data_IF_696544818238
#
_entry.id   IF_696544818238
#
_cell.length_a   1.000
_cell.length_b   1.000
_cell.length_c   1.000
_cell.angle_alpha   90.00
_cell.angle_beta   90.00
_cell.angle_gamma   90.00
#
_symmetry.space_group_name_H-M   'P 1'
#
loop_
_entity.id
_entity.type
_entity.pdbx_description
1 polymer ?
#
# COMPACT_ATOMS: atom_id res chain seq x y z
N UNK A 1 -8.94 -22.66 -10.35
CA UNK A 1 -9.08 -21.80 -11.54
C UNK A 1 -8.21 -20.59 -11.45
N UNK A 2 -6.86 -20.20 -11.27
CA UNK A 2 -6.15 -19.33 -11.28
C UNK A 2 -5.90 -17.94 -12.34
N UNK A 3 -6.73 -16.75 -12.12
CA UNK A 3 -6.55 -15.99 -13.28
C UNK A 3 -4.87 -15.88 -12.99
N UNK A 4 -4.20 -16.63 -13.91
CA UNK A 4 -3.31 -15.67 -14.29
C UNK A 4 -3.05 -14.58 -15.00
N UNK A 5 -4.09 -13.58 -15.29
CA UNK A 5 -3.45 -12.31 -15.46
C UNK A 5 -3.39 -11.35 -14.81
N UNK A 6 -2.66 -10.19 -15.32
CA UNK A 6 -1.97 -9.18 -14.51
C UNK A 6 -3.09 -8.51 -14.59
N UNK A 7 -3.62 -8.17 -13.05
CA UNK A 7 -4.71 -7.77 -12.62
C UNK A 7 -3.88 -5.45 -12.40
N UNK A 8 -4.76 -5.16 -12.89
CA UNK A 8 -4.34 -3.21 -12.72
C UNK A 8 -5.20 -3.04 -11.54
N UNK A 9 -4.70 -2.53 -10.45
CA UNK A 9 -5.91 -1.63 -9.38
C UNK A 9 -6.19 -0.63 -9.89
N UNK A 10 -7.04 0.20 -9.79
CA UNK A 10 -7.92 1.20 -10.18
C UNK A 10 -8.22 2.00 -8.87
N UNK A 11 -8.05 3.13 -8.92
CA UNK A 11 -9.24 4.02 -8.00
C UNK A 11 -9.19 5.38 -8.10
N UNK A 12 -10.05 6.40 -7.82
CA UNK A 12 -10.08 7.69 -7.82
C UNK A 12 -10.01 8.71 -5.97
N UNK A 13 -9.48 9.49 -6.19
CA UNK A 13 -9.03 10.07 -4.61
C UNK A 13 -8.93 10.96 -4.70
N UNK A 14 -9.61 12.38 -3.88
CA UNK A 14 -9.29 13.78 -3.56
C UNK A 14 -8.87 14.00 -2.35
N UNK A 15 -7.86 14.89 -1.95
CA UNK A 15 -7.51 15.26 -0.82
C UNK A 15 -7.91 16.89 -0.76
N UNK A 16 -9.29 16.98 0.66
CA UNK A 16 -9.95 18.03 0.95
C UNK A 16 -8.90 19.04 1.96
N UNK A 17 -7.76 18.07 2.38
CA UNK A 17 -7.40 19.04 3.24
C UNK A 17 -6.25 18.12 3.69
N UNK A 18 -5.08 18.31 2.96
CA UNK A 18 -4.04 17.00 3.21
C UNK A 18 -3.20 17.46 4.47
N UNK A 19 -2.08 17.02 4.63
CA UNK A 19 -1.15 17.16 5.82
C UNK A 19 0.66 17.79 5.10
N UNK A 20 0.83 18.34 6.36
CA UNK A 20 2.57 18.86 6.24
C UNK A 20 3.59 18.14 7.23
N UNK A 21 3.90 16.78 6.38
CA UNK A 21 5.04 16.19 6.89
C UNK A 21 6.13 16.41 6.29
N UNK A 22 7.30 16.60 7.39
CA UNK A 22 8.58 16.74 7.11
C UNK A 22 9.13 15.23 6.75
N UNK A 23 9.17 14.84 7.91
CA UNK A 23 9.98 13.33 7.96
C UNK A 23 9.02 12.19 7.85
N UNK A 24 8.40 11.98 6.27
CA UNK A 24 7.03 10.20 6.10
C UNK A 24 7.74 9.46 5.80
N UNK A 25 9.17 9.44 6.17
CA UNK A 25 10.00 8.09 6.17
C UNK A 25 9.97 7.62 7.89
N UNK A 26 9.48 7.96 8.75
CA UNK A 26 10.05 7.94 10.18
C UNK A 26 8.68 7.83 10.88
N UNK A 27 9.06 7.50 11.75
CA UNK A 27 7.84 6.92 12.85
C UNK A 27 7.08 8.46 13.10
N UNK A 28 7.72 9.21 13.66
CA UNK A 28 6.62 10.57 14.15
C UNK A 28 5.90 11.24 12.99
N UNK A 29 6.26 10.83 11.65
CA UNK A 29 5.60 11.37 10.23
C UNK A 29 5.05 10.28 9.15
N UNK A 30 4.40 8.87 9.55
CA UNK A 30 4.40 8.06 8.56
C UNK A 30 2.58 7.90 8.54
N UNK A 31 2.05 9.46 9.12
CA UNK A 31 0.84 10.10 8.46
C UNK A 31 0.27 10.29 6.77
N UNK A 32 -0.56 10.29 6.45
CA UNK A 32 -0.78 10.12 5.30
C UNK A 32 -2.73 10.46 4.53
N UNK A 33 -2.42 11.69 3.92
CA UNK A 33 -4.28 12.47 3.98
C UNK A 33 -5.02 10.87 3.66
N UNK A 34 -4.07 10.11 2.25
CA UNK A 34 -4.67 9.76 1.61
C UNK A 34 -3.58 8.23 1.18
N UNK A 35 -4.09 7.48 1.79
CA UNK A 35 -3.65 5.50 1.50
C UNK A 35 -4.28 4.40 1.19
N UNK A 36 -3.47 3.80 0.13
CA UNK A 36 -4.52 2.60 -0.33
C UNK A 36 -3.40 1.21 0.03
N UNK A 37 -3.95 0.44 0.65
CA UNK A 37 -3.06 -0.84 1.17
C UNK A 37 -3.48 -1.84 -0.05
N UNK A 38 -2.65 -2.88 -0.57
CA UNK A 38 -3.14 -4.13 -0.77
C UNK A 38 -1.80 -5.20 0.17
N UNK A 39 -2.85 -6.15 0.54
CA UNK A 39 -2.00 -6.51 1.61
C UNK A 39 -2.36 -8.43 0.72
N UNK A 40 -1.08 -9.21 1.15
CA UNK A 40 -0.34 -10.14 0.47
C UNK A 40 -0.97 -11.28 1.35
N UNK A 41 -1.30 -12.53 0.94
CA UNK A 41 -1.05 -13.82 1.88
C UNK A 41 0.08 -13.67 2.02
N UNK A 42 0.47 -14.47 3.72
CA UNK A 42 1.70 -14.73 3.75
C UNK A 42 2.33 -16.52 3.03
N UNK A 43 3.55 -16.22 2.55
CA UNK A 43 4.35 -16.97 1.99
C UNK A 43 5.82 -17.40 2.66
N UNK A 44 5.60 -18.73 3.55
CA UNK A 44 6.43 -18.91 4.01
C UNK A 44 7.59 -19.49 3.26
N UNK A 45 7.54 -19.82 2.20
CA UNK A 45 8.91 -19.88 1.15
C UNK A 45 9.99 -18.92 1.24
N UNK A 46 9.65 -17.46 1.03
CA UNK A 46 10.24 -16.31 1.16
C UNK A 46 10.64 -15.50 2.44
N UNK A 47 9.52 -16.00 3.22
CA UNK A 47 9.79 -15.53 4.58
C UNK A 47 10.95 -15.56 5.31
N UNK A 48 11.43 -14.33 5.94
CA UNK A 48 12.79 -14.78 7.01
C UNK A 48 12.38 -15.18 8.13
N UNK A 49 13.41 -15.78 8.57
CA UNK A 49 13.56 -16.39 10.52
C UNK A 49 12.02 -15.68 10.80
N UNK A 50 12.84 -14.75 11.15
CA UNK A 50 12.38 -13.46 11.53
C UNK A 50 10.56 -13.53 11.47
N UNK A 51 10.29 -13.32 10.04
CA UNK A 51 8.88 -13.07 10.20
C UNK A 51 8.24 -14.29 10.39
N UNK A 52 8.64 -15.47 9.68
CA UNK A 52 7.85 -17.08 10.42
C UNK A 52 7.61 -16.63 11.61
N UNK A 53 8.47 -16.54 12.32
CA UNK A 53 8.41 -16.68 14.38
C UNK A 53 7.25 -15.81 14.18
N UNK A 54 7.41 -14.48 13.99
CA UNK A 54 6.43 -13.49 14.26
C UNK A 54 4.85 -13.87 13.51
N UNK A 55 5.01 -14.34 12.75
CA UNK A 55 3.80 -14.74 12.04
C UNK A 55 3.21 -16.14 12.63
N UNK A 56 3.96 -16.93 13.27
CA UNK A 56 2.99 -18.33 13.82
C UNK A 56 2.88 -17.27 15.38
N UNK A 57 3.19 -16.69 15.97
CA UNK A 57 2.98 -16.10 17.13
C UNK A 57 1.82 -15.17 17.21
N UNK A 58 1.69 -14.28 16.12
CA UNK A 58 0.66 -13.74 15.52
C UNK A 58 -0.53 -14.46 15.55
N UNK A 59 -0.94 -15.23 14.74
CA UNK A 59 -1.84 -16.83 14.78
C UNK A 59 -2.26 -16.96 16.01
N UNK A 60 -1.61 -17.35 17.07
CA UNK A 60 -1.86 -17.92 18.16
C UNK A 60 -2.46 -16.88 18.96
N UNK A 61 -1.88 -15.64 18.99
CA UNK A 61 -2.53 -15.07 19.36
C UNK A 61 -3.98 -13.91 19.07
N UNK A 62 -3.65 -13.83 17.81
CA UNK A 62 -4.92 -12.83 17.11
C UNK A 62 -6.04 -13.81 16.59
N UNK A 63 -5.32 -15.46 16.54
CA UNK A 63 -6.76 -16.54 15.86
C UNK A 63 -6.97 -16.52 14.33
N UNK A 64 -6.34 -15.62 13.99
CA UNK A 64 -6.84 -15.12 12.86
C UNK A 64 -5.57 -14.89 11.50
N UNK A 65 -5.42 -15.37 10.37
CA UNK A 65 -4.30 -15.52 9.17
C UNK A 65 -4.09 -14.12 9.54
N UNK A 66 -2.66 -13.83 9.35
CA UNK A 66 -1.67 -12.72 9.50
C UNK A 66 -1.49 -12.32 8.35
N UNK A 67 -1.40 -11.12 7.40
CA UNK A 67 -1.15 -11.04 6.09
C UNK A 67 0.41 -10.72 5.98
N UNK A 68 1.20 -11.16 4.98
CA UNK A 68 2.40 -11.56 5.10
C UNK A 68 3.06 -10.24 4.82
N UNK A 69 3.54 -9.89 3.17
CA UNK A 69 3.81 -8.55 2.78
C UNK A 69 2.43 -7.60 1.95
N UNK A 70 3.17 -6.20 2.20
CA UNK A 70 1.86 -5.08 2.16
C UNK A 70 2.88 -3.96 1.31
N UNK A 71 2.02 -3.01 -0.03
CA UNK A 71 2.14 -2.25 -0.61
C UNK A 71 0.99 -1.52 -0.46
N UNK A 72 1.69 -0.16 0.38
CA UNK A 72 1.05 1.23 0.90
C UNK A 72 1.48 2.04 -0.42
N UNK A 73 0.45 2.36 -1.25
CA UNK A 73 0.29 3.42 -1.77
C UNK A 73 -0.60 4.84 -1.30
N UNK A 74 0.76 5.81 -1.31
CA UNK A 74 0.42 7.33 -0.47
C UNK A 74 0.21 8.10 -1.44
N UNK A 75 -0.49 9.22 -1.25
CA UNK A 75 0.01 10.90 -1.43
C UNK A 75 0.19 11.80 0.19
N UNK A 76 1.68 11.93 -0.31
CA UNK A 76 2.70 12.54 0.50
C UNK A 76 2.31 13.85 0.30
N UNK A 77 3.11 14.48 1.20
CA UNK A 77 3.37 15.69 1.41
C UNK A 77 4.59 16.22 0.67
N UNK A 78 5.24 15.46 0.62
CA UNK A 78 6.60 15.91 -0.19
C UNK A 78 7.52 14.57 -0.90
N UNK A 79 6.95 13.39 -0.98
CA UNK A 79 7.95 13.00 -1.40
C UNK A 79 7.66 12.35 -2.64
N UNK A 80 8.68 12.99 -3.86
CA UNK A 80 7.82 12.85 -5.29
C UNK A 80 7.40 11.31 -5.77
N UNK A 81 6.34 11.38 -6.74
CA UNK A 81 5.97 10.37 -7.15
C UNK A 81 6.91 9.17 -7.51
N UNK A 82 6.83 7.91 -7.15
CA UNK A 82 7.84 6.90 -7.27
C UNK A 82 8.95 6.41 -6.54
N UNK A 83 8.92 7.03 -5.64
CA UNK A 83 9.57 6.97 -3.82
C UNK A 83 9.41 5.87 -3.24
N UNK A 84 9.96 5.45 -3.04
CA UNK A 84 9.73 3.98 -2.12
C UNK A 84 10.87 3.75 -0.55
N UNK A 85 9.46 2.67 0.15
CA UNK A 85 10.58 3.06 1.19
C UNK A 85 10.01 1.91 2.27
N UNK A 86 10.70 1.44 3.11
CA UNK A 86 9.69 0.58 4.16
C UNK A 86 9.44 1.51 5.42
N UNK A 87 7.80 0.52 4.97
CA UNK A 87 7.29 1.05 6.65
C UNK A 87 7.89 1.05 8.21
N UNK A 88 8.20 2.18 8.62
CA UNK A 88 8.79 2.16 9.41
C UNK A 88 7.87 1.84 10.87
N UNK A 89 6.93 1.45 10.96
CA UNK A 89 5.97 0.39 11.96
C UNK A 89 6.27 -1.05 11.60
N UNK A 90 5.90 -1.01 10.37
CA UNK A 90 5.87 -2.76 9.63
C UNK A 90 7.07 -2.63 8.36
N UNK A 91 7.98 -3.34 8.58
CA UNK A 91 9.24 -3.52 7.57
C UNK A 91 8.47 -4.85 6.70
N UNK A 92 7.56 -5.56 7.01
CA UNK A 92 7.34 -5.97 5.40
C UNK A 92 6.33 -5.70 4.79
N UNK A 93 6.06 -4.31 4.93
CA UNK A 93 5.53 -3.36 3.92
C UNK A 93 6.25 -2.33 3.20
N UNK A 94 6.01 -2.50 2.34
CA UNK A 94 6.48 -1.55 1.22
C UNK A 94 5.22 0.18 1.02
N UNK A 95 6.31 0.47 0.99
CA UNK A 95 5.67 2.41 0.85
C UNK A 95 6.04 2.51 -0.47
N UNK A 96 4.82 3.33 -1.60
CA UNK A 96 5.13 3.91 -2.62
C UNK A 96 3.85 5.24 -3.20
N UNK A 97 4.99 6.18 -2.92
CA UNK A 97 4.49 7.82 -3.09
C UNK A 97 3.84 7.98 -5.01
N UNK A 98 2.33 8.11 -4.70
CA UNK A 98 1.67 8.23 -5.60
C UNK A 98 1.87 9.97 -6.18
N UNK A 99 2.57 10.61 -5.58
CA UNK A 99 2.77 12.44 -5.25
C UNK A 99 2.63 13.21 -4.65
N UNK A 100 2.61 14.28 -4.04
CA UNK A 100 2.61 15.01 -2.84
C UNK A 100 2.27 16.17 -3.47
N UNK A 101 1.99 16.70 -2.40
CA UNK A 101 1.66 18.26 -1.85
C UNK A 101 -0.13 18.57 -2.14
N UNK A 102 -0.53 19.84 -2.19
CA UNK A 102 -2.14 19.73 -2.43
C UNK A 102 -3.03 19.02 -3.59
N UNK A 103 -3.49 18.45 -3.45
CA UNK A 103 -4.64 17.54 -4.54
C UNK A 103 -6.55 17.86 -3.94
N UNK A 104 -7.16 18.77 -4.23
CA UNK A 104 -8.40 19.41 -4.17
C UNK A 104 -8.98 18.84 -5.65
N UNK A 105 -8.41 18.45 -6.27
CA UNK A 105 -9.02 17.79 -7.60
C UNK A 105 -9.07 16.51 -7.20
N UNK A 106 -10.55 15.52 -8.03
CA UNK A 106 -10.12 14.14 -8.01
C UNK A 106 -9.28 13.70 -8.89
N UNK A 107 -8.39 12.31 -8.45
CA UNK A 107 -7.01 12.02 -9.38
C UNK A 107 -7.47 10.62 -9.51
N UNK A 108 -7.30 10.22 -10.38
CA UNK A 108 -7.54 9.18 -10.86
C UNK A 108 -5.94 7.86 -10.82
N UNK A 109 -6.03 6.91 -10.08
CA UNK A 109 -4.48 6.12 -10.20
C UNK A 109 -4.94 4.79 -10.86
N UNK A 110 -4.01 4.03 -11.57
CA UNK A 110 -3.68 3.00 -12.06
C UNK A 110 -2.71 2.55 -11.50
N UNK A 111 -2.45 1.12 -11.14
CA UNK A 111 -1.18 0.33 -10.89
C UNK A 111 -1.09 -1.02 -10.80
N UNK A 112 0.30 -1.20 -11.97
CA UNK A 112 0.07 -3.10 -11.85
C UNK A 112 0.95 -3.52 -10.35
N UNK A 113 0.34 -4.05 -9.98
CA UNK A 113 0.46 -4.35 -8.42
C UNK A 113 0.93 -5.94 -8.59
N UNK A 114 1.23 -6.74 -9.33
CA UNK A 114 1.98 -7.88 -9.73
C UNK A 114 3.63 -7.30 -9.93
N UNK A 115 3.68 -6.24 -10.89
CA UNK A 115 4.96 -5.62 -11.14
C UNK A 115 5.76 -4.91 -10.21
N UNK A 116 4.77 -4.02 -9.48
CA UNK A 116 5.23 -3.22 -8.11
C UNK A 116 5.85 -4.44 -7.25
N UNK A 117 5.13 -5.61 -6.92
CA UNK A 117 5.63 -6.20 -5.79
C UNK A 117 6.55 -7.32 -6.17
N UNK A 118 6.83 -7.20 -7.81
CA UNK A 118 8.28 -8.05 -8.05
C UNK A 118 9.12 -7.43 -7.88
N UNK A 119 9.43 -5.77 -8.06
CA UNK A 119 10.48 -4.70 -7.85
C UNK A 119 10.54 -4.27 -6.66
N UNK A 120 9.31 -4.84 -5.52
CA UNK A 120 9.52 -4.41 -4.05
C UNK A 120 10.46 -5.40 -3.21
N UNK A 121 9.65 -6.60 -3.74
CA UNK A 121 10.31 -8.01 -3.10
C UNK A 121 10.57 -8.63 -3.62
N UNK A 122 11.13 -8.45 -4.83
CA UNK A 122 12.42 -9.49 -5.91
C UNK A 122 11.45 -10.85 -6.03
N UNK A 123 10.31 -11.07 -5.81
CA UNK A 123 9.84 -12.18 -6.09
C UNK A 123 8.34 -11.94 -6.61
N UNK A 124 7.75 -13.37 -7.40
CA UNK A 124 5.95 -13.43 -7.83
C UNK A 124 5.55 -12.93 -6.34
N UNK A 125 4.15 -11.98 -6.45
CA UNK A 125 3.54 -11.78 -5.18
C UNK A 125 2.77 -13.49 -4.66
N UNK A 126 2.36 -13.38 -4.15
CA UNK A 126 0.90 -13.82 -3.16
C UNK A 126 -0.24 -13.39 -3.85
N UNK A 127 -1.18 -14.91 -3.32
CA UNK A 127 -2.77 -14.11 -3.55
C UNK A 127 -2.86 -12.71 -2.94
N UNK A 128 -3.30 -11.92 -3.31
CA UNK A 128 -4.35 -10.61 -2.56
C UNK A 128 -5.59 -10.96 -1.75
N UNK A 129 -5.23 -10.94 -0.02
CA UNK A 129 -6.50 -11.17 0.63
C UNK A 129 -6.93 -10.66 1.12
N UNK A 130 -6.81 -8.30 1.07
CA UNK A 130 -7.03 -7.34 0.98
C UNK A 130 -6.93 -5.98 0.27
N UNK A 131 -7.66 -5.55 0.09
CA UNK A 131 -7.60 -4.20 -0.26
C UNK A 131 -7.97 -3.25 0.91
N UNK A 132 -7.32 -2.19 1.75
CA UNK A 132 -8.26 -1.09 2.35
C UNK A 132 -7.58 -0.12 2.19
N UNK A 133 -8.43 1.00 2.35
CA UNK A 133 -8.38 2.38 1.92
C UNK A 133 -8.51 3.50 3.32
N UNK A 134 -7.13 4.21 3.56
CA UNK A 134 -7.26 4.87 4.98
C UNK A 134 -6.78 6.73 4.92
N UNK A 135 -7.30 7.33 5.79
CA UNK A 135 -6.56 8.58 6.46
C UNK A 135 -6.38 8.69 7.37
N UNK A 136 -5.04 8.54 7.62
CA UNK A 136 -4.20 8.80 9.25
C UNK A 136 -3.51 10.39 9.38
N UNK A 137 -3.66 10.06 10.41
CA UNK A 137 -3.01 11.60 11.44
C UNK A 137 -2.61 11.60 12.65
N UNK A 138 -2.13 10.20 13.35
CA UNK A 138 -2.57 10.25 14.53
C UNK A 138 -1.03 10.29 15.10
N UNK A 139 0.15 10.32 13.85
CA UNK A 139 1.45 10.54 14.70
C UNK A 139 1.81 12.31 14.82
N UNK A 140 1.40 13.03 13.91
CA UNK A 140 1.35 14.65 13.19
C UNK A 140 0.01 15.56 14.47
N UNK A 141 -0.77 14.65 15.28
CA UNK A 141 -1.27 15.44 15.48
C UNK A 141 -2.73 16.58 14.68
N UNK A 142 -2.28 16.26 13.14
CA UNK A 142 -3.09 17.21 12.22
C UNK A 142 -4.14 16.38 11.72
N UNK A 143 -5.01 17.23 11.10
CA UNK A 143 -6.53 16.48 10.43
C UNK A 143 -6.30 16.14 9.17
N UNK A 144 -6.40 15.46 8.49
CA UNK A 144 -6.40 15.32 7.62
C UNK A 144 -8.14 14.77 6.95
N UNK A 145 -8.39 15.08 5.75
CA UNK A 145 -9.86 14.66 4.91
C UNK A 145 -9.73 14.07 3.69
N UNK A 146 -10.09 13.02 3.69
CA UNK A 146 -10.13 12.33 1.87
C UNK A 146 -11.47 11.99 1.23
N UNK A 147 -11.29 11.69 0.39
CA UNK A 147 -12.57 11.11 -0.33
C UNK A 147 -11.97 9.83 -0.98
N UNK A 148 -12.82 8.80 -1.56
CA UNK A 148 -11.74 7.44 -2.40
C UNK A 148 -12.92 7.63 -3.20
N UNK A 149 -12.93 6.57 -4.37
CA UNK A 149 -13.89 6.28 -5.21
C UNK A 149 -13.30 5.45 -6.22
N UNK A 150 -14.18 4.57 -6.93
CA UNK A 150 -14.08 3.66 -7.82
C UNK A 150 -12.94 2.44 -7.52
N UNK A 151 -12.79 1.78 -6.61
CA UNK A 151 -11.52 1.28 -6.05
C UNK A 151 -11.98 -0.24 -7.03
N UNK A 152 -11.28 -0.38 -7.78
CA UNK A 152 -10.98 -1.94 -8.62
C UNK A 152 -10.13 -2.75 -9.14
N UNK A 153 -10.52 -3.97 -9.19
CA UNK A 153 -9.12 -4.73 -9.99
C UNK A 153 -9.97 -4.17 -11.66
N UNK A 154 -8.93 -4.54 -12.42
CA UNK A 154 -9.46 -4.45 -13.80
C UNK A 154 -8.46 -5.79 -14.74
N UNK A 155 -8.80 -6.23 -15.51
CA UNK A 155 -7.70 -7.22 -16.51
C UNK A 155 -6.92 -6.60 -17.15
N UNK A 156 -5.35 -6.30 -17.51
CA UNK A 156 -4.58 -5.93 -18.46
C UNK A 156 -5.46 -6.12 -19.67
N UNK A 157 -5.83 -4.87 -20.48
CA UNK A 157 -6.34 -5.29 -21.96
C UNK A 157 -4.80 -5.71 -22.53
N UNK A 158 -4.85 -6.58 -22.95
CA UNK A 158 -3.33 -6.97 -23.89
C UNK A 158 -3.25 -6.09 -24.70
N UNK A 159 -2.50 -5.62 -25.60
CA UNK A 159 -1.90 -5.19 -26.93
C UNK A 159 -2.82 -6.41 -27.85
N UNK A 160 -4.01 -5.36 -28.52
CA UNK A 160 -4.05 -6.06 -29.47
C UNK A 160 -3.12 -6.12 -30.72
N UNK A 161 -2.07 -7.10 -31.16
CA UNK A 161 -1.04 -6.98 -31.75
C UNK A 161 -1.63 -5.77 -33.13
#
# INVERSE_FOLDING_TARGET
MRLAGILLLRWRWRIERGLDIAHEREKSGDDFAARVYVMFAFDPKHATIAQRLRHRLGEVLYRRSIPGNAIDYVWTSHEPRGARWDNPYAPESKMVSLGAGPMPEWRSEEVDVEADYRTLFGTAPPSIVAVAVMTDSDDSCQRATAEFADLGFTARQGRRP
#
